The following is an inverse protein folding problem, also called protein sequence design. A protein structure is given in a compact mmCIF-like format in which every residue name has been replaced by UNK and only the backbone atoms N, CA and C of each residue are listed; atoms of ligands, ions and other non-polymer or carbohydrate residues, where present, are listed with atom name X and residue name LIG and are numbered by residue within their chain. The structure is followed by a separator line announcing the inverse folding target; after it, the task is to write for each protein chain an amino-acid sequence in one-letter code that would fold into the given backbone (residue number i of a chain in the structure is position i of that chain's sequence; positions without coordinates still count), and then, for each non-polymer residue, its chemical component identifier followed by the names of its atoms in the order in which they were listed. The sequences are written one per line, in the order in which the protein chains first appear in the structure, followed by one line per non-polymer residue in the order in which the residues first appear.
data_IF_500906640990
#
_entry.id   IF_500906640990
#
_cell.length_a   1.000
_cell.length_b   1.000
_cell.length_c   1.000
_cell.angle_alpha   90.00
_cell.angle_beta   90.00
_cell.angle_gamma   90.00
#
_symmetry.space_group_name_H-M   'P 1'
#
loop_
_entity.id
_entity.type
_entity.pdbx_description
1 polymer ?
#
# COMPACT_ATOMS: atom_id res chain seq x y z
N UNK A 1 -16.90 -10.74 -18.00
CA UNK A 1 -15.31 -10.48 -18.22
C UNK A 1 -14.71 -10.43 -17.39
N UNK A 2 -14.69 -11.16 -15.78
CA UNK A 2 -13.62 -11.40 -14.74
C UNK A 2 -12.87 -12.54 -14.61
N UNK A 3 -13.27 -13.82 -15.87
CA UNK A 3 -12.25 -15.02 -15.87
C UNK A 3 -10.96 -15.03 -16.37
N UNK A 4 -11.15 -13.51 -17.52
CA UNK A 4 -9.68 -13.18 -18.37
C UNK A 4 -8.37 -12.35 -17.45
N UNK A 5 -8.97 -11.67 -16.28
CA UNK A 5 -8.00 -11.45 -15.18
C UNK A 5 -7.27 -11.88 -14.71
N UNK A 6 -7.77 -12.96 -14.35
CA UNK A 6 -7.24 -13.71 -13.09
C UNK A 6 -6.41 -15.05 -13.93
N UNK A 7 -6.78 -15.36 -15.06
CA UNK A 7 -6.14 -16.10 -16.25
C UNK A 7 -4.78 -15.65 -16.01
N UNK A 8 -4.72 -14.29 -16.41
CA UNK A 8 -3.32 -13.36 -16.74
C UNK A 8 -2.60 -13.17 -15.40
N UNK A 9 -3.02 -13.01 -14.58
CA UNK A 9 -2.42 -12.48 -13.05
C UNK A 9 -1.34 -14.21 -13.01
N UNK A 10 -2.16 -15.43 -13.13
CA UNK A 10 -1.82 -16.86 -12.60
C UNK A 10 -0.36 -16.91 -13.87
N UNK A 11 -0.98 -16.62 -15.08
CA UNK A 11 0.58 -17.01 -16.14
C UNK A 11 1.30 -15.89 -15.81
N UNK A 12 1.47 -14.38 -15.27
CA UNK A 12 2.37 -13.75 -15.50
C UNK A 12 3.02 -14.08 -13.36
N UNK A 13 2.10 -14.57 -12.59
CA UNK A 13 2.77 -15.12 -11.59
C UNK A 13 3.93 -16.33 -11.90
N UNK A 14 3.32 -17.09 -12.30
CA UNK A 14 4.07 -18.63 -13.60
C UNK A 14 5.36 -17.78 -13.94
N UNK A 15 5.43 -17.10 -14.36
CA UNK A 15 6.82 -16.38 -15.13
C UNK A 15 7.85 -15.95 -14.47
N UNK A 16 7.20 -15.48 -13.08
CA UNK A 16 7.84 -15.38 -12.29
C UNK A 16 8.51 -16.33 -11.07
N UNK A 17 7.67 -17.80 -11.64
CA UNK A 17 8.56 -18.24 -10.73
C UNK A 17 7.76 -18.32 -9.40
N UNK A 18 6.10 -18.03 -9.29
CA UNK A 18 6.06 -17.61 -7.93
C UNK A 18 3.95 -18.58 -8.37
N UNK A 19 3.06 -17.97 -7.09
CA UNK A 19 2.03 -18.56 -7.45
C UNK A 19 1.21 -17.51 -6.96
N UNK A 20 -0.01 -17.62 -7.56
CA UNK A 20 -1.47 -16.63 -6.71
C UNK A 20 -2.06 -17.40 -5.51
N UNK A 21 -1.91 -16.81 -4.34
CA UNK A 21 -2.51 -17.34 -3.38
C UNK A 21 -3.34 -16.71 -2.81
N UNK A 22 -4.41 -17.17 -1.95
CA UNK A 22 -5.56 -16.10 -1.36
C UNK A 22 -4.91 -16.74 0.52
N UNK A 23 -4.61 -15.39 1.12
CA UNK A 23 -4.02 -15.65 2.59
C UNK A 23 -5.38 -15.06 3.33
N UNK A 24 -6.03 -15.57 4.46
CA UNK A 24 -6.92 -15.36 5.16
C UNK A 24 -6.42 -14.15 6.22
N UNK A 25 -6.66 -12.96 6.34
CA UNK A 25 -6.27 -11.87 7.96
C UNK A 25 -6.61 -12.83 9.06
N UNK A 26 -5.82 -12.56 9.74
CA UNK A 26 -6.90 -13.29 11.46
C UNK A 26 -7.75 -12.74 11.50
N UNK A 27 -8.69 -13.07 12.31
CA UNK A 27 -9.95 -12.71 12.87
C UNK A 27 -9.86 -11.70 13.57
N UNK A 28 -8.97 -11.55 14.42
CA UNK A 28 -9.13 -9.96 14.88
C UNK A 28 -8.46 -8.60 14.24
N UNK A 29 -7.96 -8.86 12.62
CA UNK A 29 -8.07 -7.82 11.77
C UNK A 29 -8.71 -7.52 11.12
N UNK A 30 -10.41 -8.79 11.12
CA UNK A 30 -11.68 -8.64 10.05
C UNK A 30 -11.31 -10.11 9.05
N UNK A 31 -10.64 -10.86 9.26
CA UNK A 31 -10.93 -12.18 8.69
C UNK A 31 -10.91 -11.71 7.07
N UNK A 32 -10.42 -10.66 6.16
CA UNK A 32 -10.65 -10.29 4.72
C UNK A 32 -9.64 -11.44 4.25
N UNK A 33 -9.91 -11.59 3.27
CA UNK A 33 -8.97 -12.43 2.31
C UNK A 33 -7.88 -11.89 1.55
N UNK A 34 -6.75 -11.87 1.41
CA UNK A 34 -5.65 -10.73 0.67
C UNK A 34 -5.49 -11.71 -0.31
N UNK A 35 -5.22 -11.45 -1.33
CA UNK A 35 -4.86 -11.66 -2.42
C UNK A 35 -3.08 -12.03 -2.83
N UNK A 36 -2.35 -12.52 -2.58
CA UNK A 36 -1.17 -12.54 -2.68
C UNK A 36 -0.03 -13.15 -3.50
N UNK A 37 1.16 -12.36 -4.37
CA UNK A 37 1.63 -13.51 -5.20
C UNK A 37 2.80 -13.82 -4.13
N UNK A 38 3.22 -15.21 -3.95
CA UNK A 38 3.47 -16.15 -3.04
C UNK A 38 4.93 -16.57 -3.94
N UNK A 39 6.41 -16.30 -3.53
CA UNK A 39 6.90 -17.57 -3.61
C UNK A 39 8.04 -17.59 -2.40
N UNK A 40 8.25 -18.91 -2.50
CA UNK A 40 8.93 -20.10 -1.05
C UNK A 40 7.63 -18.96 0.05
N UNK A 41 8.41 -18.58 1.09
CA UNK A 41 8.21 -17.29 2.12
C UNK A 41 7.41 -16.37 2.10
N UNK A 42 7.90 -15.75 0.95
CA UNK A 42 7.62 -14.25 0.85
C UNK A 42 6.02 -14.14 0.08
N UNK A 43 5.35 -12.91 0.81
CA UNK A 43 4.12 -12.63 0.58
C UNK A 43 3.90 -11.20 -0.18
N UNK A 44 3.40 -10.83 -1.36
CA UNK A 44 2.91 -9.94 -1.65
C UNK A 44 1.88 -9.64 -2.23
N UNK A 45 1.23 -8.72 -1.28
CA UNK A 45 -0.31 -8.47 -1.83
C UNK A 45 -0.01 -7.75 -2.89
N UNK A 46 -1.05 -8.23 -3.77
CA UNK A 46 -1.31 -7.64 -5.25
C UNK A 46 -1.73 -6.35 -5.28
N UNK A 47 -2.94 -6.14 -3.89
CA UNK A 47 -3.71 -4.70 -3.75
C UNK A 47 -2.12 -3.56 -3.04
N UNK A 48 -1.13 -4.04 -2.76
CA UNK A 48 -0.71 -3.38 -2.39
C UNK A 48 0.37 -2.09 -3.63
N UNK A 49 0.36 -3.06 -4.79
CA UNK A 49 0.66 -2.60 -6.04
C UNK A 49 -0.58 -2.06 -6.95
N UNK A 50 -1.34 -2.89 -7.32
CA UNK A 50 -2.59 -2.81 -8.04
C UNK A 50 -3.15 -1.46 -7.61
N UNK A 51 -3.35 -1.25 -6.27
CA UNK A 51 -4.02 -0.12 -5.87
C UNK A 51 -3.67 0.54 -4.72
N UNK A 52 -2.40 0.65 -3.99
CA UNK A 52 -1.89 1.65 -3.42
C UNK A 52 -0.28 2.56 -4.11
N UNK A 53 -0.18 1.45 -4.84
CA UNK A 53 1.29 1.94 -5.58
C UNK A 53 0.71 2.14 -7.01
N UNK A 54 -0.64 1.99 -7.61
CA UNK A 54 -1.14 2.56 -8.63
C UNK A 54 -2.07 3.76 -8.37
N UNK A 55 -2.15 4.18 -7.23
CA UNK A 55 -2.76 5.38 -7.02
C UNK A 55 -4.52 5.20 -6.88
N UNK A 56 -4.74 4.16 -6.82
CA UNK A 56 -6.31 3.36 -7.00
C UNK A 56 -6.97 3.53 -5.61
N UNK A 57 -6.20 4.19 -4.23
CA UNK A 57 -7.01 4.26 -3.14
C UNK A 57 -7.71 5.76 -3.14
N UNK A 58 -9.64 5.43 -3.09
CA UNK A 58 -10.16 6.24 -2.64
C UNK A 58 -10.25 7.25 -1.46
N UNK A 59 -10.26 8.63 -1.68
CA UNK A 59 -10.53 9.17 -0.61
C UNK A 59 -12.26 9.75 -0.23
N UNK A 60 -12.93 9.28 0.08
CA UNK A 60 -14.42 9.29 0.03
C UNK A 60 -15.30 10.99 0.43
N UNK A 61 -15.88 10.76 -0.38
CA UNK A 61 -16.16 12.54 -0.52
C UNK A 61 -16.72 13.15 0.88
N UNK A 62 -17.67 12.22 1.55
CA UNK A 62 -18.16 11.95 2.82
C UNK A 62 -17.08 12.38 3.96
N UNK A 63 -15.93 11.43 3.88
CA UNK A 63 -14.64 12.20 4.95
C UNK A 63 -14.51 13.41 4.09
N UNK A 64 -14.25 13.85 2.96
CA UNK A 64 -13.88 14.93 2.85
C UNK A 64 -14.40 16.19 3.32
N UNK A 65 -15.80 15.92 3.29
CA UNK A 65 -16.62 17.00 3.87
C UNK A 65 -16.47 16.95 5.51
N UNK A 66 -16.37 15.89 5.67
CA UNK A 66 -16.63 15.84 7.17
C UNK A 66 -15.17 16.50 7.96
N UNK A 67 -14.11 16.05 7.07
CA UNK A 67 -12.53 16.63 7.37
C UNK A 67 -13.03 18.55 7.03
N UNK A 68 -13.50 19.12 6.17
CA UNK A 68 -13.87 20.42 6.10
C UNK A 68 -14.39 21.20 6.95
N UNK A 69 -15.47 20.48 7.33
CA UNK A 69 -16.43 21.05 8.25
C UNK A 69 -15.39 20.83 9.88
N UNK A 70 -15.14 19.60 10.07
CA UNK A 70 -14.34 19.52 11.24
C UNK A 70 -13.29 20.59 11.38
N UNK A 71 -12.68 20.93 10.02
CA UNK A 71 -11.29 21.87 10.13
C UNK A 71 -11.96 23.25 10.55
N UNK A 72 -12.94 23.79 10.00
CA UNK A 72 -13.87 24.81 9.56
C UNK A 72 -14.25 25.39 11.48
N UNK A 73 -14.91 24.19 11.72
CA UNK A 73 -14.83 24.00 13.26
C UNK A 73 -13.85 24.67 14.44
N UNK A 74 -13.06 23.58 13.73
CA UNK A 74 -11.94 23.94 14.57
C UNK A 74 -10.75 25.61 14.65
N UNK A 75 -11.47 26.32 13.29
CA UNK A 75 -10.82 27.27 13.19
C UNK A 75 -11.75 28.19 13.50
N UNK A 76 -12.77 27.89 14.64
CA UNK A 76 -14.20 29.04 14.96
C UNK A 76 -14.95 29.82 13.60
N UNK A 77 -14.90 29.24 12.31
CA UNK A 77 -15.19 29.61 11.20
C UNK A 77 -16.77 28.77 10.74
N UNK A 78 -17.07 27.81 11.89
CA UNK A 78 -18.50 27.41 11.45
C UNK A 78 -19.06 26.93 12.65
N UNK A 79 -19.68 26.78 13.21
CA UNK A 79 -20.89 26.56 14.39
C UNK A 79 -20.51 27.92 15.70
N UNK A 80 -21.42 27.33 16.46
CA UNK A 80 -21.16 28.46 17.61
C UNK A 80 -19.85 28.47 18.96
N UNK A 81 -19.52 27.06 18.57
CA UNK A 81 -18.12 26.94 19.25
C UNK A 81 -16.93 27.80 18.82
N UNK A 82 -16.54 28.34 20.08
CA UNK A 82 -14.88 29.23 19.93
C UNK A 82 -14.50 28.22 19.68
N UNK A 83 -13.00 28.20 19.03
CA UNK A 83 -11.56 28.10 18.72
C UNK A 83 -11.00 27.08 20.02
N UNK A 84 -11.65 28.20 21.76
CA UNK A 84 -10.93 26.98 22.92
C UNK A 84 -11.80 25.82 23.48
N UNK A 85 -13.18 26.06 22.74
CA UNK A 85 -13.91 25.22 23.11
C UNK A 85 -13.76 23.79 22.19
N UNK A 86 -13.92 24.17 21.06
CA UNK A 86 -13.14 22.77 19.64
C UNK A 86 -11.91 22.26 20.90
N UNK A 87 -10.82 23.19 20.80
CA UNK A 87 -9.84 22.82 21.53
C UNK A 87 -10.04 21.74 22.67
N UNK A 88 -11.15 21.54 23.23
CA UNK A 88 -11.67 21.19 24.68
C UNK A 88 -12.36 19.61 24.55
N UNK A 89 -12.57 19.54 23.11
CA UNK A 89 -13.39 18.14 22.88
C UNK A 89 -12.38 17.34 22.42
N UNK A 90 -12.14 16.19 22.98
CA UNK A 90 -11.04 15.50 22.96
C UNK A 90 -11.43 13.92 21.52
N UNK A 91 -13.02 14.25 21.50
CA UNK A 91 -14.07 13.68 20.27
C UNK A 91 -13.38 13.99 19.47
N UNK A 92 -13.51 15.18 19.03
CA UNK A 92 -13.12 15.89 17.53
C UNK A 92 -11.94 16.18 16.92
N UNK A 93 -11.03 16.49 18.32
CA UNK A 93 -9.62 16.46 17.97
C UNK A 93 -9.14 14.58 17.66
N UNK A 94 -9.75 13.48 18.11
CA UNK A 94 -9.30 12.29 18.12
C UNK A 94 -9.76 11.82 16.52
N UNK A 95 -11.36 12.49 16.01
CA UNK A 95 -11.69 12.29 14.61
C UNK A 95 -10.73 12.75 13.84
N UNK A 96 -10.42 14.40 13.94
CA UNK A 96 -9.85 14.59 13.00
C UNK A 96 -8.19 13.67 12.54
N UNK A 97 -8.11 13.47 13.96
CA UNK A 97 -6.29 12.80 13.65
C UNK A 97 -6.61 11.13 12.70
N UNK A 98 -7.99 10.36 12.83
CA UNK A 98 -8.18 9.42 12.69
C UNK A 98 -8.29 9.76 11.08
N UNK A 99 -9.00 10.60 10.51
CA UNK A 99 -9.18 10.89 9.50
C UNK A 99 -7.52 11.58 8.25
N UNK A 100 -7.18 12.28 9.07
CA UNK A 100 -6.10 12.53 8.58
C UNK A 100 -4.59 11.94 8.47
N UNK A 101 -4.88 10.97 9.28
CA UNK A 101 -3.81 9.76 10.01
C UNK A 101 -3.71 8.78 9.05
N UNK A 102 -4.89 8.21 8.81
CA UNK A 102 -5.39 7.07 7.80
C UNK A 102 -6.20 7.51 6.79
N UNK A 103 -7.11 7.51 6.21
CA UNK A 103 -7.58 7.95 4.84
C UNK A 103 -6.87 8.45 4.40
N UNK A 104 -6.59 10.43 4.54
CA UNK A 104 -6.33 11.12 3.83
C UNK A 104 -4.34 10.32 3.96
N UNK A 105 -4.05 10.32 4.70
CA UNK A 105 -2.55 10.08 4.84
C UNK A 105 -1.99 8.76 3.11
N UNK A 106 -3.19 7.59 3.26
CA UNK A 106 -3.03 6.96 2.37
C UNK A 106 -3.36 7.43 1.02
N UNK A 107 -4.48 7.53 0.74
CA UNK A 107 -4.49 8.66 -0.56
C UNK A 107 -3.46 9.41 -1.16
N UNK A 108 -3.08 10.22 -0.02
CA UNK A 108 -1.92 11.39 -0.71
C UNK A 108 -0.89 10.32 -1.08
N UNK A 109 -0.36 9.36 -0.21
CA UNK A 109 0.86 8.44 -0.84
C UNK A 109 0.53 7.77 -1.52
N UNK A 110 -0.86 7.01 -2.19
CA UNK A 110 -0.97 6.65 -3.03
C UNK A 110 -1.34 7.05 -4.46
N UNK A 111 -1.62 8.55 -3.68
CA UNK A 111 -1.34 9.85 -5.31
C UNK A 111 -0.01 10.08 -5.63
N UNK A 112 0.94 10.27 -4.90
CA UNK A 112 2.33 10.22 -4.97
C UNK A 112 2.92 9.03 -5.84
N UNK A 113 2.56 7.92 -5.33
CA UNK A 113 3.49 6.91 -5.94
C UNK A 113 2.54 6.19 -7.53
N UNK A 114 1.64 6.99 -7.90
CA UNK A 114 0.81 7.60 -9.45
C UNK A 114 1.66 8.19 -9.78
N UNK A 115 2.01 9.45 -9.19
CA UNK A 115 3.03 10.43 -9.97
C UNK A 115 4.29 10.00 -10.54
N UNK A 116 4.81 8.92 -9.28
CA UNK A 116 6.49 8.69 -9.38
C UNK A 116 6.06 7.53 -10.92
N UNK A 117 4.70 6.98 -10.91
CA UNK A 117 5.14 5.69 -11.95
C UNK A 117 5.04 6.57 -13.25
N UNK A 118 4.05 7.31 -13.03
CA UNK A 118 3.66 8.06 -14.81
C UNK A 118 5.10 8.73 -14.92
N UNK A 119 6.03 9.52 -14.02
CA UNK A 119 7.32 10.04 -14.10
C UNK A 119 8.32 9.05 -15.07
N UNK A 120 8.49 8.04 -13.97
CA UNK A 120 8.87 6.63 -14.93
C UNK A 120 8.53 6.06 -16.10
N UNK A 121 7.48 6.20 -16.95
CA UNK A 121 6.98 5.80 -17.66
C UNK A 121 6.06 4.40 -17.56
N UNK A 122 5.97 4.20 -16.46
CA UNK A 122 4.50 2.83 -16.39
C UNK A 122 3.54 3.13 -16.07
N UNK A 123 2.89 2.38 -16.94
CA UNK A 123 1.19 2.42 -17.13
C UNK A 123 0.94 1.94 -15.71
N UNK A 124 0.28 2.83 -14.98
CA UNK A 124 -0.86 2.16 -13.14
C UNK A 124 -1.84 1.16 -13.89
N UNK A 125 -2.62 1.09 -15.07
CA UNK A 125 -3.53 0.46 -15.30
C UNK A 125 -2.92 -1.09 -16.30
N UNK A 126 -1.22 -0.78 -16.40
CA UNK A 126 -0.63 -2.76 -16.79
C UNK A 126 -0.40 -3.42 -15.86
N UNK A 127 -1.04 -4.68 -15.96
CA UNK A 127 -0.71 -6.24 -15.38
C UNK A 127 0.53 -5.96 -15.40
N UNK A 128 1.28 -5.92 -16.76
CA UNK A 128 2.86 -6.25 -16.61
C UNK A 128 3.45 -5.35 -16.00
N UNK A 129 3.46 -4.12 -16.01
CA UNK A 129 4.13 -3.30 -15.68
C UNK A 129 4.20 -3.81 -13.81
N UNK A 130 2.49 -4.37 -13.29
CA UNK A 130 2.45 -4.16 -12.02
C UNK A 130 3.21 -5.25 -11.58
N UNK A 131 3.13 -6.56 -12.47
CA UNK A 131 3.76 -7.90 -12.13
C UNK A 131 5.57 -7.64 -12.17
N UNK A 132 6.08 -6.90 -12.85
CA UNK A 132 7.62 -5.87 -12.95
C UNK A 132 7.59 -5.69 -11.82
N UNK A 133 6.95 -4.90 -11.14
CA UNK A 133 7.31 -4.40 -10.01
C UNK A 133 7.34 -5.61 -8.69
N UNK A 134 6.40 -6.16 -8.99
CA UNK A 134 6.31 -7.73 -7.48
C UNK A 134 7.35 -8.53 -8.44
N UNK A 135 7.77 -8.93 -9.40
CA UNK A 135 9.15 -9.65 -9.41
C UNK A 135 9.93 -8.63 -8.81
N UNK A 136 10.45 -7.67 -9.56
CA UNK A 136 11.55 -6.85 -8.66
C UNK A 136 11.50 -7.29 -7.18
N UNK A 137 10.43 -6.43 -6.72
CA UNK A 137 10.17 -6.78 -5.07
C UNK A 137 10.10 -8.08 -4.44
N UNK A 138 10.64 -9.28 -5.25
CA UNK A 138 10.39 -10.83 -4.78
C UNK A 138 11.82 -10.69 -4.70
N UNK A 139 12.55 -10.52 -5.99
CA UNK A 139 14.14 -11.03 -6.13
C UNK A 139 14.93 -10.52 -5.29
N UNK A 140 14.83 -8.76 -4.75
CA UNK A 140 15.15 -8.28 -4.10
C UNK A 140 14.91 -8.65 -2.44
N UNK A 141 14.10 -9.47 -2.38
CA UNK A 141 13.54 -9.72 -0.97
C UNK A 141 14.56 -10.63 -0.62
N UNK A 142 14.60 -11.56 -1.77
CA UNK A 142 14.97 -13.11 -1.72
C UNK A 142 16.78 -12.94 -1.39
N UNK A 143 17.59 -12.14 -1.91
CA UNK A 143 18.59 -11.40 -2.03
C UNK A 143 18.91 -10.84 -0.30
N UNK A 144 17.88 -10.58 0.32
CA UNK A 144 18.12 -9.69 1.97
C UNK A 144 18.92 -10.62 2.72
N UNK A 145 18.30 -12.33 2.67
CA UNK A 145 18.24 -12.53 3.49
C UNK A 145 17.64 -12.46 4.75
N UNK A 146 16.46 -12.23 4.93
CA UNK A 146 15.84 -11.72 5.91
C UNK A 146 15.94 -12.72 7.07
N UNK A 147 16.01 -12.32 8.50
CA UNK A 147 15.55 -13.25 9.56
C UNK A 147 14.44 -13.55 9.97
N UNK A 148 14.25 -14.79 9.71
CA UNK A 148 12.32 -15.31 10.32
C UNK A 148 12.10 -15.02 11.60
N UNK A 149 12.39 -14.37 11.97
CA UNK A 149 11.60 -13.86 13.36
C UNK A 149 10.72 -13.23 13.63
N UNK A 150 9.22 -13.97 13.94
CA UNK A 150 8.09 -13.17 13.79
C UNK A 150 8.21 -11.88 14.83
N UNK A 151 7.57 -10.82 13.91
CA UNK A 151 7.74 -9.22 14.65
C UNK A 151 8.73 -8.36 13.94
N UNK A 152 9.88 -9.27 13.50
CA UNK A 152 10.64 -8.49 12.71
C UNK A 152 10.70 -7.51 11.42
N UNK A 153 11.31 -6.63 11.61
CA UNK A 153 10.64 -5.45 10.44
C UNK A 153 11.97 -5.21 9.95
N UNK A 154 11.73 -5.24 8.28
CA UNK A 154 12.69 -4.47 7.56
C UNK A 154 12.74 -3.69 6.40
N UNK A 155 13.31 -2.95 6.37
CA UNK A 155 13.06 -1.61 4.99
C UNK A 155 13.86 -1.90 4.67
N UNK A 156 13.45 -2.07 2.88
CA UNK A 156 14.60 -2.09 2.21
C UNK A 156 14.54 -1.33 0.62
N UNK A 157 15.46 -0.69 0.58
CA UNK A 157 15.61 0.34 -0.97
C UNK A 157 16.25 0.08 -2.11
N UNK A 158 15.26 -0.23 -2.87
CA UNK A 158 16.18 -0.71 -4.34
C UNK A 158 15.74 0.19 -5.22
N UNK A 159 16.23 -0.02 -6.27
CA UNK A 159 15.53 0.68 -7.71
C UNK A 159 15.31 -0.48 -8.95
N UNK A 160 14.61 -0.04 -10.42
CA UNK A 160 13.87 -0.94 -11.09
C UNK A 160 14.21 -0.20 -12.21
N UNK A 161 14.59 -0.80 -13.19
CA UNK A 161 14.16 -0.16 -14.63
C UNK A 161 12.82 0.24 -15.00
N UNK A 162 12.85 1.46 -15.50
CA UNK A 162 11.26 1.56 -15.97
C UNK A 162 11.80 2.39 -17.32
N UNK A 163 10.74 2.77 -18.22
CA UNK A 163 10.85 3.36 -19.40
C UNK A 163 11.37 4.45 -20.07
N UNK A 164 11.64 5.57 -18.75
CA UNK A 164 12.30 6.44 -18.32
C UNK A 164 13.14 6.65 -17.11
N UNK A 165 13.82 5.68 -17.22
CA UNK A 165 15.06 5.73 -15.96
C UNK A 165 14.61 4.45 -15.08
N UNK A 166 15.49 5.23 -13.54
CA UNK A 166 15.27 4.11 -12.86
C UNK A 166 13.98 4.91 -12.07
N UNK A 167 13.44 4.14 -11.64
CA UNK A 167 12.85 4.11 -10.12
C UNK A 167 12.80 3.83 -9.11
N UNK A 168 13.14 4.20 -7.82
CA UNK A 168 13.18 4.05 -6.12
C UNK A 168 11.92 3.40 -6.04
N UNK A 169 12.00 2.33 -5.37
CA UNK A 169 11.10 1.32 -4.48
C UNK A 169 11.63 1.48 -3.36
N UNK A 170 10.49 1.69 -2.44
CA UNK A 170 10.96 1.32 -0.53
C UNK A 170 9.87 0.67 0.18
N UNK A 171 10.13 -0.53 0.22
CA UNK A 171 9.34 -1.56 0.31
C UNK A 171 9.57 -1.78 1.96
N UNK A 172 8.62 -1.73 3.13
CA UNK A 172 8.56 -2.49 4.58
C UNK A 172 7.98 -3.98 4.25
N UNK A 173 8.50 -4.34 5.05
CA UNK A 173 8.53 -5.90 5.54
C UNK A 173 8.34 -6.15 6.82
N UNK A 174 6.98 -7.23 7.26
CA UNK A 174 7.50 -7.55 7.94
C UNK A 174 7.34 -9.45 8.34
N UNK A 175 8.43 -9.96 9.45
CA UNK A 175 7.90 -11.42 9.53
C UNK A 175 6.56 -12.13 10.40
N UNK A 176 5.67 -12.52 9.41
CA UNK A 176 4.34 -12.69 10.44
C UNK A 176 4.66 -14.02 10.54
N UNK A 177 3.55 -14.64 11.57
CA UNK A 177 3.07 -16.17 11.57
C UNK A 177 2.70 -16.72 10.33
N UNK A 178 3.30 -18.43 10.32
CA UNK A 178 3.53 -18.84 9.66
C UNK A 178 3.92 -20.15 9.74
N UNK A 179 4.14 -21.29 9.22
CA UNK A 179 4.41 -22.50 8.69
C UNK A 179 4.93 -23.02 7.48
N UNK A 180 6.51 -22.34 7.73
CA UNK A 180 7.36 -21.57 8.38
C UNK A 180 6.67 -20.29 8.33
N UNK A 181 7.30 -19.40 9.15
CA UNK A 181 7.03 -17.88 9.25
C UNK A 181 7.29 -17.63 7.77
N UNK A 182 6.34 -16.30 7.69
CA UNK A 182 6.29 -15.82 6.29
C UNK A 182 6.84 -14.00 6.38
N UNK A 183 7.56 -13.79 5.35
CA UNK A 183 8.10 -12.94 4.74
C UNK A 183 6.94 -11.51 4.15
N UNK A 184 6.04 -10.58 4.86
CA UNK A 184 5.63 -10.27 4.00
C UNK A 184 5.30 -8.29 4.10
N UNK A 185 4.95 -8.06 2.33
CA UNK A 185 5.25 -6.58 2.40
C UNK A 185 4.09 -5.72 2.77
N UNK A 186 4.37 -5.12 4.29
CA UNK A 186 3.17 -3.95 4.47
C UNK A 186 2.83 -2.93 3.73
N UNK A 187 4.23 -1.90 3.07
CA UNK A 187 4.10 -0.88 2.67
C UNK A 187 5.27 -0.90 1.19
N UNK A 188 4.70 -0.12 0.56
CA UNK A 188 5.59 -0.03 -1.05
C UNK A 188 5.64 1.71 -1.46
N UNK A 189 6.68 2.14 -1.50
CA UNK A 189 6.61 3.94 -2.19
C UNK A 189 7.41 3.69 -3.03
N UNK A 190 6.88 4.51 -4.15
CA UNK A 190 8.07 5.08 -5.07
C UNK A 190 8.54 6.23 -5.44
N UNK A 191 9.73 6.34 -5.29
CA UNK A 191 9.99 8.07 -6.06
C UNK A 191 11.25 7.91 -7.41
N UNK A 192 11.41 8.74 -7.88
CA UNK A 192 12.17 8.60 -8.68
C UNK A 192 13.13 9.62 -8.47
N UNK A 193 14.88 8.32 -8.56
CA UNK A 193 15.98 8.95 -8.48
C UNK A 193 16.12 10.18 -9.51
N UNK A 194 17.10 11.13 -9.04
CA UNK A 194 17.41 12.29 -9.09
C UNK A 194 18.32 11.74 -9.92
#
# INVERSE_FOLDING_TARGET
MKAKSNSDKESLAKELGAEIVTVSAPQKLGGKSIECVKKGSIYIPTGKILIYGAGKVQFPEALREELQQLKAERAGKLGKETQREFARNPKKQKRIKQIEQGPLHNYQRSQGNLQSLLKAGMNPDSLEDAFKIIGHVLEEIGKLGVEMEVGNKVKHVSAIEAPRGKMVIDSHLSVKEGTPPIVYLDTITYSKKK
#
